data_IF_798843633305
#
_entry.id   IF_798843633305
#
_cell.length_a   1.000
_cell.length_b   1.000
_cell.length_c   1.000
_cell.angle_alpha   90.00
_cell.angle_beta   90.00
_cell.angle_gamma   90.00
#
_symmetry.space_group_name_H-M   'P 1'
#
loop_
_entity.id
_entity.type
_entity.pdbx_description
1 polymer ?
#
# COMPACT_ATOMS: atom_id res chain seq x y z
N UNK A 1 8.31 -8.64 0.90
CA UNK A 1 7.58 -10.11 1.12
C UNK A 1 8.64 -10.95 0.73
N UNK A 2 8.45 -12.42 1.67
CA UNK A 2 9.00 -13.48 1.22
C UNK A 2 7.69 -13.93 0.55
N UNK A 3 8.22 -15.13 -0.62
CA UNK A 3 7.36 -15.87 -1.70
C UNK A 3 6.21 -16.70 -0.67
N UNK A 4 6.56 -17.18 1.19
CA UNK A 4 6.10 -18.05 1.84
C UNK A 4 4.79 -16.76 2.31
N UNK A 5 5.05 -15.83 2.59
CA UNK A 5 4.32 -14.52 2.85
C UNK A 5 3.39 -14.43 1.38
N UNK A 6 3.83 -14.50 0.58
CA UNK A 6 2.59 -13.97 -0.45
C UNK A 6 1.96 -14.88 -0.77
N UNK A 7 2.16 -16.24 -0.91
CA UNK A 7 1.57 -17.27 -0.93
C UNK A 7 0.69 -17.66 0.07
N UNK A 8 0.84 -17.16 1.52
CA UNK A 8 -0.21 -17.43 2.15
C UNK A 8 -1.39 -16.09 1.88
N UNK A 9 -0.97 -15.29 1.76
CA UNK A 9 -1.77 -13.78 1.76
C UNK A 9 -2.47 -14.56 0.23
N UNK A 10 -2.38 -14.86 -0.77
CA UNK A 10 -3.23 -15.13 -1.96
C UNK A 10 -4.17 -16.59 -1.20
N UNK A 11 -4.13 -17.71 -0.83
CA UNK A 11 -4.51 -18.52 -0.41
C UNK A 11 -5.79 -17.67 0.48
N UNK A 12 -5.18 -17.17 1.29
CA UNK A 12 -6.56 -16.81 2.10
C UNK A 12 -7.45 -15.69 1.28
N UNK A 13 -6.72 -15.04 0.33
CA UNK A 13 -7.95 -14.30 -0.68
C UNK A 13 -8.53 -15.32 -1.51
N UNK A 14 -8.21 -16.34 -1.85
CA UNK A 14 -8.29 -17.53 -2.82
C UNK A 14 -9.66 -17.79 -1.23
N UNK A 15 -9.47 -17.88 -0.62
CA UNK A 15 -10.63 -19.09 0.12
C UNK A 15 -11.74 -17.87 0.46
N UNK A 16 -11.54 -16.65 0.65
CA UNK A 16 -13.06 -15.71 0.61
C UNK A 16 -13.50 -15.04 -0.25
N UNK A 17 -12.88 -15.69 -1.32
CA UNK A 17 -13.36 -15.18 -2.90
C UNK A 17 -12.89 -13.71 -3.23
N UNK A 18 -12.09 -13.15 -2.49
CA UNK A 18 -11.29 -12.02 -2.51
C UNK A 18 -10.35 -11.34 -3.78
N UNK A 19 -10.01 -10.05 -4.25
CA UNK A 19 -9.17 -9.46 -4.88
C UNK A 19 -8.25 -8.17 -4.22
N UNK A 20 -7.10 -8.72 -4.53
CA UNK A 20 -6.28 -7.30 -3.99
C UNK A 20 -5.44 -6.56 -4.80
N UNK A 21 -5.16 -5.12 -4.34
CA UNK A 21 -4.81 -4.37 -4.94
C UNK A 21 -3.69 -3.84 -3.83
N UNK A 22 -2.31 -2.85 -4.70
CA UNK A 22 -1.54 -1.98 -4.26
C UNK A 22 -1.18 -0.66 -4.33
N UNK A 23 -1.19 -0.13 -3.69
CA UNK A 23 -0.25 1.29 -3.83
C UNK A 23 0.81 1.63 -2.92
N UNK A 24 1.41 1.72 -3.89
CA UNK A 24 3.02 1.80 -3.36
C UNK A 24 3.96 3.21 -3.59
N UNK A 25 4.56 3.56 -2.57
CA UNK A 25 5.52 4.87 -2.78
C UNK A 25 7.09 4.02 -3.25
N UNK A 26 7.41 4.22 -1.41
CA UNK A 26 9.11 4.14 -1.56
C UNK A 26 9.23 2.29 -2.00
N UNK A 27 8.51 1.30 -2.18
CA UNK A 27 8.17 0.05 -1.72
C UNK A 27 8.67 -0.21 -4.04
N UNK A 28 7.90 1.18 -4.64
CA UNK A 28 8.03 0.97 -5.91
C UNK A 28 7.78 -0.02 -6.95
N UNK A 29 6.77 -0.60 -6.40
CA UNK A 29 5.99 -1.91 -7.05
C UNK A 29 6.26 -2.83 -6.71
N UNK A 30 7.38 -3.13 -5.32
CA UNK A 30 7.94 -4.36 -5.21
C UNK A 30 7.16 -5.33 -4.86
N UNK A 31 5.85 -5.14 -4.02
CA UNK A 31 5.21 -5.58 -3.09
C UNK A 31 3.97 -6.02 -4.22
N UNK A 32 3.65 -5.40 -5.03
CA UNK A 32 2.65 -6.19 -6.88
C UNK A 32 3.08 -7.07 -6.70
N UNK A 33 4.68 -6.83 -7.26
CA UNK A 33 5.78 -7.89 -7.79
C UNK A 33 5.32 -8.78 -6.97
N UNK A 34 5.80 -9.18 -6.06
CA UNK A 34 6.12 -10.44 -5.15
C UNK A 34 4.28 -11.32 -4.97
N UNK A 35 3.70 -10.77 -4.83
CA UNK A 35 2.23 -11.24 -5.16
C UNK A 35 1.89 -11.51 -6.32
N UNK A 36 2.15 -10.99 -7.58
CA UNK A 36 2.17 -11.67 -8.69
C UNK A 36 2.93 -12.91 -9.30
N UNK A 37 4.05 -13.10 -8.46
CA UNK A 37 5.23 -13.47 -8.59
C UNK A 37 5.19 -15.46 -8.23
N UNK A 38 3.24 -15.52 -7.51
CA UNK A 38 2.86 -16.36 -6.71
C UNK A 38 2.19 -17.00 -7.97
N UNK A 39 2.35 -19.09 -8.31
CA UNK A 39 1.66 -19.42 -9.20
C UNK A 39 0.14 -18.84 -8.94
N UNK A 40 -0.41 -18.85 -9.90
CA UNK A 40 -2.43 -18.20 -9.53
C UNK A 40 -2.63 -17.26 -9.59
N UNK A 41 -1.62 -16.10 -9.26
CA UNK A 41 -2.00 -15.36 -8.78
C UNK A 41 -3.09 -14.25 -9.53
N UNK A 42 -3.18 -14.35 -10.99
CA UNK A 42 -3.77 -13.82 -11.53
C UNK A 42 -5.40 -13.81 -11.60
N UNK A 43 -6.09 -14.63 -10.16
CA UNK A 43 -7.02 -15.27 -9.86
C UNK A 43 -7.31 -13.94 -8.98
N UNK A 44 -6.71 -13.14 -7.79
CA UNK A 44 -6.32 -12.45 -6.75
C UNK A 44 -6.20 -11.35 -6.92
N UNK A 45 -5.25 -10.82 -7.71
CA UNK A 45 -4.29 -9.45 -8.06
C UNK A 45 -4.77 -9.04 -8.84
N UNK A 46 -5.37 -7.51 -8.74
CA UNK A 46 -5.85 -6.98 -9.69
C UNK A 46 -4.92 -5.76 -10.58
N UNK A 47 -3.95 -5.32 -9.64
CA UNK A 47 -3.18 -4.62 -10.02
C UNK A 47 -2.68 -3.93 -8.99
N UNK A 48 -1.66 -2.64 -8.98
CA UNK A 48 -1.29 -1.72 -8.31
C UNK A 48 -1.23 -0.20 -8.81
N UNK A 49 -1.26 0.67 -7.75
CA UNK A 49 -0.38 1.75 -8.46
C UNK A 49 0.91 1.63 -7.43
N UNK A 50 1.91 2.98 -8.27
CA UNK A 50 2.91 3.71 -7.74
C UNK A 50 2.91 4.90 -7.72
N UNK A 51 2.88 5.32 -6.54
CA UNK A 51 2.76 6.72 -6.36
C UNK A 51 3.15 7.46 -5.48
N UNK A 52 4.82 7.18 -6.13
CA UNK A 52 6.12 8.15 -5.50
C UNK A 52 6.01 9.60 -5.19
N UNK A 53 5.77 10.24 -6.13
CA UNK A 53 5.20 11.84 -5.64
C UNK A 53 4.47 12.03 -5.54
N UNK A 54 4.44 13.06 -4.23
CA UNK A 54 2.78 13.16 -3.40
C UNK A 54 1.68 13.55 -4.34
N UNK A 55 2.00 14.75 -5.14
CA UNK A 55 0.89 14.55 -5.95
C UNK A 55 0.11 13.52 -6.52
N UNK A 56 0.93 12.28 -7.07
CA UNK A 56 0.53 10.96 -7.72
C UNK A 56 -0.17 10.25 -6.49
N UNK A 57 -0.28 10.40 -4.88
CA UNK A 57 -1.24 9.99 -4.22
C UNK A 57 -2.56 10.69 -4.23
N UNK A 58 -2.77 12.04 -4.93
CA UNK A 58 -4.34 12.42 -5.22
C UNK A 58 -4.60 12.47 -6.28
N UNK A 59 -3.42 12.17 -7.32
CA UNK A 59 -3.95 12.04 -8.74
C UNK A 59 -4.29 10.81 -9.14
N UNK A 60 -3.93 9.79 -8.38
CA UNK A 60 -3.95 8.17 -8.85
C UNK A 60 -4.47 7.47 -8.04
N UNK A 61 -4.50 7.94 -6.67
CA UNK A 61 -5.19 7.19 -5.54
C UNK A 61 -6.22 7.73 -5.27
N UNK A 62 -6.55 8.82 -5.54
CA UNK A 62 -7.81 9.83 -4.58
C UNK A 62 -7.55 9.98 -3.24
N UNK A 63 -6.23 10.03 -2.89
CA UNK A 63 -5.97 10.73 -1.58
C UNK A 63 -6.28 12.17 -1.24
N UNK A 64 -6.92 12.71 -0.08
CA UNK A 64 -6.84 14.44 -0.21
C UNK A 64 -6.24 14.76 -0.27
N UNK A 65 -5.97 16.04 -0.81
CA UNK A 65 -4.39 16.80 -0.55
C UNK A 65 -4.74 17.45 0.52
N UNK A 66 -5.55 18.04 1.40
CA UNK A 66 -5.17 18.56 2.59
C UNK A 66 -5.10 17.54 3.37
N UNK A 67 -5.36 15.87 3.32
CA UNK A 67 -4.83 14.84 4.34
C UNK A 67 -3.35 14.85 3.92
N UNK A 68 -2.82 14.93 2.78
CA UNK A 68 -1.16 15.21 2.67
C UNK A 68 -0.96 16.37 3.39
N UNK A 69 -1.53 17.54 3.26
CA UNK A 69 -0.64 18.79 3.75
C UNK A 69 -1.20 18.62 5.12
N UNK A 70 -2.25 18.30 6.33
CA UNK A 70 -2.34 17.98 7.54
C UNK A 70 -1.51 17.14 7.99
N UNK A 71 -1.46 16.06 7.48
CA UNK A 71 -0.39 14.52 8.22
C UNK A 71 0.99 14.40 7.70
N UNK A 72 1.33 14.47 6.35
CA UNK A 72 2.15 14.34 5.95
C UNK A 72 2.05 13.29 4.58
N UNK A 73 3.14 13.24 4.02
CA UNK A 73 3.21 12.08 3.19
C UNK A 73 3.61 10.86 3.82
N UNK A 74 4.16 10.35 4.93
CA UNK A 74 4.45 9.07 5.20
C UNK A 74 3.58 9.72 6.82
N UNK A 75 2.65 9.01 6.80
CA UNK A 75 1.84 8.82 7.65
C UNK A 75 0.89 8.19 8.04
N UNK A 76 0.01 7.47 8.94
CA UNK A 76 -0.90 6.69 8.91
C UNK A 76 -2.08 7.14 8.44
N UNK A 77 -2.53 8.28 8.78
CA UNK A 77 -3.95 8.64 7.26
C UNK A 77 -3.58 8.80 5.66
N UNK A 78 -1.94 8.87 5.50
CA UNK A 78 -1.97 9.06 3.75
C UNK A 78 -1.78 7.59 3.71
N UNK A 79 -1.27 6.26 4.17
CA UNK A 79 -0.75 4.87 4.22
C UNK A 79 -2.49 4.59 4.42
N UNK A 80 -3.48 4.70 5.24
CA UNK A 80 -5.21 4.31 4.87
C UNK A 80 -5.88 4.54 3.86
N UNK A 81 -5.17 6.05 3.81
CA UNK A 81 -6.38 6.80 2.46
C UNK A 81 -5.52 6.16 1.13
N UNK A 82 -4.68 5.58 0.53
CA UNK A 82 -3.66 5.09 -0.38
C UNK A 82 -4.15 3.68 -0.16
N UNK A 83 -4.14 2.79 0.71
CA UNK A 83 -4.69 1.44 0.69
C UNK A 83 -6.69 1.70 0.31
N UNK A 84 -7.21 2.64 0.78
CA UNK A 84 -8.49 3.26 0.08
C UNK A 84 -8.53 3.01 -0.90
N UNK A 85 -7.70 3.42 -1.46
CA UNK A 85 -7.94 4.17 -2.69
C UNK A 85 -7.19 3.03 -3.82
N UNK A 86 -6.77 2.15 -3.29
CA UNK A 86 -6.34 0.92 -4.42
C UNK A 86 -7.31 0.23 -4.39
N UNK A 87 -7.97 0.01 -3.36
CA UNK A 87 -9.35 -0.61 -3.43
C UNK A 87 -10.50 -0.36 -4.43
N UNK A 88 -10.28 1.06 -4.55
CA UNK A 88 -11.88 2.20 -5.37
C UNK A 88 -11.35 2.08 -6.58
N UNK A 89 -9.67 2.51 -7.10
CA UNK A 89 -9.38 2.56 -8.41
C UNK A 89 -9.30 1.38 -9.06
N UNK A 90 -8.87 0.24 -8.18
CA UNK A 90 -8.29 -0.96 -8.96
C UNK A 90 -9.96 -1.88 -8.90
N UNK A 91 -11.04 -2.13 -8.03
CA UNK A 91 -12.04 -2.69 -8.16
C UNK A 91 -11.30 -3.97 -7.44
N UNK A 92 -10.94 -3.68 -6.37
CA UNK A 92 -10.86 -4.91 -5.56
C UNK A 92 -10.99 -4.99 -4.37
N UNK A 93 -11.30 -5.75 -3.24
CA UNK A 93 -12.04 -6.06 -2.06
C UNK A 93 -10.90 -5.93 -1.03
N UNK A 94 -9.70 -5.85 -1.28
CA UNK A 94 -8.13 -5.61 -0.35
C UNK A 94 -7.53 -4.44 -0.96
N UNK A 95 -7.03 -3.90 -0.19
CA UNK A 95 -5.70 -2.53 -1.08
C UNK A 95 -4.95 -2.93 0.19
N UNK A 96 -3.43 -2.70 0.00
CA UNK A 96 -2.79 -2.44 0.71
C UNK A 96 -1.71 -1.37 0.16
N UNK A 97 -1.17 -0.95 1.35
CA UNK A 97 -0.55 0.29 0.47
C UNK A 97 1.08 0.99 1.17
N UNK A 98 2.18 1.07 0.88
CA UNK A 98 2.81 1.56 2.13
C UNK A 98 3.45 3.04 1.54
N UNK A 99 3.76 3.73 2.45
CA UNK A 99 4.49 5.02 2.23
C UNK A 99 5.69 4.98 3.36
N UNK A 100 6.74 5.72 3.69
CA UNK A 100 8.01 5.96 3.90
C UNK A 100 8.75 6.75 3.93
N UNK A 101 10.13 6.62 4.63
CA UNK A 101 10.85 7.87 4.54
C UNK A 101 12.51 6.53 3.63
N UNK A 102 12.67 6.64 2.62
CA UNK A 102 13.81 5.47 1.96
C UNK A 102 14.99 6.29 2.69
N UNK A 103 15.29 7.75 2.59
CA UNK A 103 16.33 8.66 2.63
C UNK A 103 17.18 8.86 1.68
N UNK A 104 18.17 9.66 1.27
CA UNK A 104 19.14 9.92 2.51
C UNK A 104 18.86 10.57 3.74
N UNK A 105 17.67 12.08 3.03
CA UNK A 105 17.29 12.68 4.11
C UNK A 105 15.94 12.70 4.91
N UNK A 106 15.32 13.14 6.08
CA UNK A 106 14.20 12.83 6.12
C UNK A 106 13.17 13.75 5.62
N UNK A 107 12.32 13.30 5.91
CA UNK A 107 10.61 14.29 4.88
C UNK A 107 9.45 14.53 6.35
N UNK A 108 9.74 16.05 6.25
CA UNK A 108 8.57 16.66 7.16
C UNK A 108 9.04 15.88 8.61
N UNK A 109 10.12 15.88 9.01
CA UNK A 109 10.53 15.50 10.43
C UNK A 109 10.39 14.21 10.28
N UNK A 110 9.85 13.43 9.51
CA UNK A 110 10.03 12.12 9.79
C UNK A 110 11.55 11.48 9.74
N UNK A 111 12.09 10.52 10.39
CA UNK A 111 13.25 10.08 10.35
C UNK A 111 13.71 8.66 9.13
N UNK A 112 14.90 9.13 8.44
CA UNK A 112 14.70 7.90 7.43
C UNK A 112 14.54 6.46 7.64
N UNK A 113 14.29 5.58 6.88
CA UNK A 113 13.56 4.03 7.64
C UNK A 113 12.35 4.12 8.05
N UNK A 114 11.69 5.16 8.49
CA UNK A 114 10.38 5.04 8.76
C UNK A 114 9.11 4.67 8.02
N UNK A 115 8.95 3.46 8.21
CA UNK A 115 7.16 2.92 6.72
C UNK A 115 5.67 3.48 7.64
N UNK A 116 5.26 3.10 6.75
CA UNK A 116 4.10 3.24 7.21
C UNK A 116 3.26 1.99 6.83
N UNK A 117 2.66 0.68 6.87
CA UNK A 117 1.74 -0.14 6.03
C UNK A 117 0.29 -0.09 6.28
N UNK A 118 -0.44 -0.07 5.40
CA UNK A 118 -2.00 0.11 5.55
C UNK A 118 -2.28 -0.75 4.60
N UNK A 119 -3.63 -1.45 5.30
CA UNK A 119 -4.83 -2.48 5.20
C UNK A 119 -5.99 -1.93 4.68
N UNK A 120 -6.78 -1.89 3.93
CA UNK A 120 -8.39 -1.50 4.02
C UNK A 120 -8.94 -2.81 3.16
N UNK A 121 -9.52 -3.25 4.28
CA UNK A 121 -10.34 -4.75 4.02
C UNK A 121 -11.67 -4.65 4.21
N UNK A 122 -12.58 -5.46 3.32
CA UNK A 122 -14.33 -4.98 3.75
C UNK A 122 -14.52 -5.22 5.11
N UNK A 123 -14.77 -3.97 6.09
CA UNK A 123 -15.29 -3.94 6.70
C UNK A 123 -14.66 -3.32 8.18
N UNK A 124 -13.03 -3.29 7.60
CA UNK A 124 -12.13 -3.20 8.68
C UNK A 124 -10.74 -2.59 7.99
N UNK A 125 -10.28 -1.65 8.55
CA UNK A 125 -8.77 -1.06 8.25
C UNK A 125 -7.60 -0.76 9.35
N UNK A 126 -6.45 -1.39 8.79
CA UNK A 126 -5.20 -1.29 9.73
C UNK A 126 -4.07 -0.77 9.48
N UNK A 127 -3.09 0.12 9.90
CA UNK A 127 -1.78 0.33 9.99
C UNK A 127 -0.88 0.36 10.81
N UNK A 128 0.02 -0.32 10.31
CA UNK A 128 1.39 -0.36 11.54
C UNK A 128 2.35 0.61 10.79
N UNK A 129 3.59 0.75 11.62
CA UNK A 129 4.65 1.34 11.62
C UNK A 129 5.97 0.58 11.63
N UNK A 130 6.71 0.93 11.62
CA UNK A 130 7.86 0.36 11.80
C UNK A 130 8.87 1.29 11.35
N UNK A 131 10.26 1.27 12.30
CA UNK A 131 11.33 2.11 11.69
C UNK A 131 12.76 1.02 11.23
N UNK A 132 13.47 1.12 9.74
CA UNK A 132 14.03 0.01 9.57
C UNK A 132 15.44 1.08 9.53
N UNK A 133 16.39 0.48 10.32
CA UNK A 133 17.99 1.04 10.51
C UNK A 133 19.36 0.42 9.16
#
# INVERSE_FOLDING_TARGET
>A
MTAAAAGAVLAALRSRGWTIATCESLTGGQLVAALIDVPGASAAVRGGLVTYAPELKSELAGVAADVIERCGVVSREVALAMADGARARCGADVGVATTGVAGPEPVDDVPVGTVWVAVSLPGATHARNAVFT
#
